data_IF_106418471351
#
_entry.id   IF_106418471351
#
_cell.length_a   1.000
_cell.length_b   1.000
_cell.length_c   1.000
_cell.angle_alpha   90.00
_cell.angle_beta   90.00
_cell.angle_gamma   90.00
#
_symmetry.space_group_name_H-M   'P 1'
#
loop_
_entity.id
_entity.type
_entity.pdbx_description
1 polymer ?
#
# COMPACT_ATOMS: atom_id res chain seq x y z
N UNK A 1 -8.82 -2.55 8.93
CA UNK A 1 -9.58 -3.76 9.07
C UNK A 1 -10.77 -3.19 9.13
N UNK A 2 -11.83 -2.36 9.82
CA UNK A 2 -13.40 -2.35 9.14
C UNK A 2 -14.01 -1.69 8.18
N UNK A 3 -12.82 -0.98 7.57
CA UNK A 3 -13.00 -0.24 6.57
C UNK A 3 -12.60 -1.27 4.92
N UNK A 4 -11.51 -2.06 5.22
CA UNK A 4 -11.27 -2.95 4.15
C UNK A 4 -12.35 -3.82 4.40
N UNK A 5 -13.27 -4.35 5.21
CA UNK A 5 -14.09 -5.41 5.44
C UNK A 5 -15.30 -5.02 4.59
N UNK A 6 -15.51 -3.73 4.78
CA UNK A 6 -16.59 -2.61 4.01
C UNK A 6 -16.42 -2.73 2.37
N UNK A 7 -15.01 -1.89 2.09
CA UNK A 7 -14.36 -1.97 0.60
C UNK A 7 -14.54 -3.25 -0.11
N UNK A 8 -14.38 -4.57 0.56
CA UNK A 8 -14.91 -5.83 0.21
C UNK A 8 -16.35 -6.34 -0.37
N UNK A 9 -17.07 -6.05 0.88
CA UNK A 9 -18.18 -6.08 0.52
C UNK A 9 -18.98 -5.39 -0.22
N UNK A 10 -18.76 -4.31 -1.01
CA UNK A 10 -19.16 -3.14 -1.40
C UNK A 10 -18.43 -3.21 -3.21
N UNK A 11 -17.56 -4.52 -3.13
CA UNK A 11 -17.39 -5.77 -4.54
C UNK A 11 -15.95 -4.00 -4.77
N UNK A 12 -15.14 -3.37 -3.46
CA UNK A 12 -14.17 -2.30 -3.91
C UNK A 12 -13.14 -3.15 -3.41
N UNK A 13 -12.05 -3.87 -4.11
CA UNK A 13 -11.27 -5.14 -3.47
C UNK A 13 -9.76 -4.54 -3.72
N UNK A 14 -9.79 -3.64 -4.03
CA UNK A 14 -8.50 -2.16 -4.19
C UNK A 14 -8.38 -1.02 -3.03
N UNK A 15 -7.56 -1.27 -2.27
CA UNK A 15 -7.36 -0.32 -1.10
C UNK A 15 -6.12 0.63 -1.54
N UNK A 16 -5.96 2.21 -1.46
CA UNK A 16 -4.88 2.85 -1.45
C UNK A 16 -4.46 3.42 0.40
N UNK A 17 -3.31 3.14 0.83
CA UNK A 17 -3.12 3.37 2.13
C UNK A 17 -3.48 5.02 2.48
N UNK A 18 -3.08 5.85 1.59
CA UNK A 18 -2.50 7.41 1.76
C UNK A 18 -3.30 8.39 0.58
N UNK A 19 -3.36 9.37 0.91
CA UNK A 19 -3.58 10.73 0.25
C UNK A 19 -2.88 11.22 -0.73
N UNK A 20 -1.54 11.17 0.60
CA UNK A 20 -0.46 12.00 0.19
C UNK A 20 -0.56 13.70 0.89
N UNK A 21 -0.98 13.49 1.90
CA UNK A 21 -1.11 14.84 2.24
C UNK A 21 -1.10 14.42 4.03
N UNK A 22 -0.20 14.81 4.36
CA UNK A 22 -0.31 14.98 6.20
C UNK A 22 0.25 13.10 6.56
N UNK A 23 0.33 12.16 5.83
CA UNK A 23 0.52 10.88 6.52
C UNK A 23 1.12 10.31 5.34
N UNK A 24 2.39 8.76 6.07
CA UNK A 24 3.14 8.15 5.00
C UNK A 24 2.29 6.67 5.26
N UNK A 25 3.08 5.95 4.36
CA UNK A 25 2.46 4.23 4.33
C UNK A 25 3.47 3.98 5.66
N UNK A 26 2.58 3.06 6.02
CA UNK A 26 3.36 2.38 7.65
C UNK A 26 3.35 0.50 6.92
N UNK A 27 4.33 0.15 6.44
CA UNK A 27 4.94 -0.99 5.94
C UNK A 27 3.50 -2.45 6.68
N UNK A 28 3.86 -2.22 8.22
CA UNK A 28 2.81 -2.76 8.54
C UNK A 28 1.28 -2.83 8.13
N UNK A 29 0.69 -2.00 8.15
CA UNK A 29 -0.81 -1.84 7.95
C UNK A 29 -0.76 -2.20 6.44
N UNK A 30 0.51 -2.39 5.61
CA UNK A 30 0.16 -3.57 4.42
C UNK A 30 0.30 -4.67 5.10
N UNK A 31 1.39 -5.27 5.54
CA UNK A 31 1.47 -6.88 6.15
C UNK A 31 0.07 -7.13 7.03
N UNK A 32 -0.48 -6.24 7.74
CA UNK A 32 -1.62 -6.71 8.94
C UNK A 32 -2.77 -6.97 7.61
N UNK A 33 -2.85 -6.23 6.59
CA UNK A 33 -3.64 -6.26 5.06
C UNK A 33 -3.87 -7.66 4.63
N UNK A 34 -2.71 -7.60 3.87
CA UNK A 34 -2.36 -8.85 3.89
C UNK A 34 -2.56 -10.14 4.06
N UNK A 35 -2.12 -10.22 5.57
CA UNK A 35 -2.16 -11.35 6.49
C UNK A 35 -3.93 -11.51 6.36
N UNK A 36 -4.42 -10.75 6.63
CA UNK A 36 -6.46 -11.02 7.07
C UNK A 36 -6.97 -11.41 5.44
N UNK A 37 -6.67 -10.40 4.77
CA UNK A 37 -7.01 -10.78 3.24
C UNK A 37 -6.87 -11.78 2.09
N UNK A 38 -5.39 -11.69 2.29
CA UNK A 38 -4.59 -12.23 0.94
C UNK A 38 -5.18 -11.91 -0.14
N UNK A 39 -5.96 -12.62 -1.30
CA UNK A 39 -5.80 -12.09 -2.83
C UNK A 39 -7.72 -11.54 -2.43
N UNK A 40 -8.13 -11.17 -1.46
CA UNK A 40 -9.45 -10.64 -2.08
C UNK A 40 -9.46 -9.37 -1.46
N UNK A 41 -8.08 -9.09 -0.75
CA UNK A 41 -7.78 -7.48 -1.53
C UNK A 41 -6.79 -6.89 -1.77
N UNK A 42 -6.28 -5.82 -2.89
CA UNK A 42 -5.27 -5.56 -3.03
C UNK A 42 -4.89 -4.11 -2.46
N UNK A 43 -3.40 -4.09 -2.25
CA UNK A 43 -3.09 -3.09 -1.20
C UNK A 43 -2.29 -2.03 -2.04
N UNK A 44 -2.25 -1.34 -2.54
CA UNK A 44 -1.68 0.25 -2.86
C UNK A 44 -1.30 1.11 -2.04
N UNK A 45 0.10 0.83 -2.38
CA UNK A 45 1.07 2.03 -1.43
C UNK A 45 1.33 3.57 -1.93
N UNK A 46 0.78 4.50 -0.84
CA UNK A 46 1.10 5.97 -0.91
C UNK A 46 1.25 6.45 0.06
N UNK A 47 2.54 7.14 -0.47
CA UNK A 47 3.00 8.46 0.78
C UNK A 47 4.24 8.04 1.77
N UNK A 48 4.96 8.92 0.93
CA UNK A 48 6.41 8.50 1.68
C UNK A 48 7.64 7.60 1.60
N UNK A 49 7.22 6.77 0.08
CA UNK A 49 7.85 6.14 -0.18
C UNK A 49 9.39 6.93 -1.49
N UNK A 50 10.38 7.30 -1.29
CA UNK A 50 11.17 7.88 -1.63
C UNK A 50 12.56 7.12 -1.88
N UNK A 51 13.00 6.24 -1.52
CA UNK A 51 14.32 5.08 -1.93
C UNK A 51 13.70 4.03 -2.48
N UNK A 52 14.58 3.14 -2.98
CA UNK A 52 14.87 2.05 -3.34
C UNK A 52 14.56 0.97 -2.56
N UNK A 53 15.28 1.14 -1.13
CA UNK A 53 15.14 0.27 -0.23
C UNK A 53 13.68 0.62 0.49
N UNK A 54 12.98 1.08 0.41
CA UNK A 54 11.49 1.65 0.86
C UNK A 54 10.60 1.02 -0.21
N UNK A 55 10.90 1.38 -1.59
CA UNK A 55 10.01 0.60 -2.27
C UNK A 55 10.09 -1.15 -2.10
N UNK A 56 11.20 -1.57 -2.48
CA UNK A 56 11.26 -2.93 -2.13
C UNK A 56 10.85 -3.96 -0.75
N UNK A 57 10.52 -2.50 0.44
CA UNK A 57 9.88 -3.05 1.41
C UNK A 57 8.42 -2.87 1.47
N UNK A 58 7.84 -2.06 0.95
CA UNK A 58 6.45 -2.15 0.18
C UNK A 58 5.83 -3.10 -0.53
N UNK A 59 7.11 -3.49 -1.36
CA UNK A 59 6.20 -4.35 -2.31
C UNK A 59 6.58 -6.07 -1.87
N UNK A 60 7.55 -6.29 -0.86
CA UNK A 60 7.48 -7.24 -0.15
C UNK A 60 6.68 -7.45 1.17
N UNK A 61 6.35 -6.30 1.12
CA UNK A 61 4.85 -6.53 2.11
C UNK A 61 3.44 -6.50 1.65
N UNK A 62 3.80 -7.11 0.20
CA UNK A 62 2.60 -6.90 -0.64
C UNK A 62 1.65 -6.44 -1.14
N UNK A 63 1.98 -5.11 -1.28
CA UNK A 63 1.65 -4.01 -2.11
C UNK A 63 2.06 -3.79 -3.60
N UNK A 64 0.90 -4.53 -4.23
CA UNK A 64 0.67 -4.26 -6.03
C UNK A 64 1.35 -3.36 -6.67
N UNK A 65 0.99 -1.42 -6.00
CA UNK A 65 1.50 -0.77 -7.07
C UNK A 65 2.05 -0.09 -5.37
N UNK A 66 2.63 1.18 -6.08
CA UNK A 66 3.29 2.11 -5.44
C UNK A 66 2.97 3.22 -6.16
N UNK A 67 2.60 4.19 -5.41
CA UNK A 67 2.05 5.70 -5.80
C UNK A 67 3.22 6.16 -5.69
N UNK A 68 3.91 7.27 -5.91
CA UNK A 68 5.29 7.71 -6.06
C UNK A 68 5.70 8.59 -6.80
N UNK A 69 5.91 10.52 -6.20
CA UNK A 69 6.34 11.45 -7.01
C UNK A 69 7.58 11.14 -7.35
N UNK A 70 8.51 10.38 -6.89
CA UNK A 70 10.02 10.69 -6.98
C UNK A 70 10.19 8.96 -7.70
N UNK A 71 9.91 8.61 -9.07
CA UNK A 71 10.18 7.44 -9.42
C UNK A 71 11.79 7.46 -9.67
N UNK A 72 12.42 8.67 -10.12
CA UNK A 72 13.47 8.64 -10.98
C UNK A 72 14.38 8.31 -9.57
N UNK A 73 14.70 8.79 -8.62
CA UNK A 73 15.26 8.46 -7.12
C UNK A 73 15.15 7.17 -6.26
N UNK A 74 14.19 6.50 -7.21
CA UNK A 74 13.56 5.00 -6.47
C UNK A 74 14.68 4.18 -7.72
N UNK A 75 14.24 4.34 -9.07
CA UNK A 75 15.21 3.55 -10.41
C UNK A 75 16.73 3.91 -10.51
N UNK A 76 17.28 5.18 -10.50
CA UNK A 76 18.02 5.59 -10.63
C UNK A 76 19.26 4.85 -9.43
#
# INVERSE_FOLDING_TARGET
IKVCDLSIRTGCNVIKTNTGYGYNTIVEDILIAKRIYGSDLEVEASGGCRTREQAKQILNAGSSVIHTSTIFNILQ
#
